data_IF_195466230680
#
_entry.id   IF_195466230680
#
_cell.length_a   1.000
_cell.length_b   1.000
_cell.length_c   1.000
_cell.angle_alpha   90.00
_cell.angle_beta   90.00
_cell.angle_gamma   90.00
#
_symmetry.space_group_name_H-M   'P 1'
#
loop_
_entity.id
_entity.type
_entity.pdbx_description
1 polymer ?
#
# COMPACT_ATOMS: atom_id res chain seq x y z
N UNK A 1 -22.72 13.77 -1.91
CA UNK A 1 -21.13 14.07 -2.11
C UNK A 1 -20.92 12.64 -2.71
N UNK A 2 -20.40 12.16 -3.67
CA UNK A 2 -20.18 10.90 -4.03
C UNK A 2 -19.23 10.57 -3.36
N UNK A 3 -19.12 9.68 -2.37
CA UNK A 3 -17.52 8.81 -1.62
C UNK A 3 -17.02 8.64 -2.26
N UNK A 4 -15.32 9.12 -2.16
CA UNK A 4 -14.16 8.55 -3.36
C UNK A 4 -14.44 6.93 -3.00
N UNK A 5 -14.32 6.38 -4.25
CA UNK A 5 -14.44 4.86 -4.27
C UNK A 5 -13.14 3.99 -3.40
N UNK A 6 -12.26 5.06 -3.23
CA UNK A 6 -11.12 4.49 -1.91
C UNK A 6 -12.02 4.44 -1.14
N UNK A 7 -12.81 4.92 -0.26
CA UNK A 7 -13.78 4.81 1.02
C UNK A 7 -13.93 3.27 1.12
N UNK A 8 -14.97 3.31 -0.30
CA UNK A 8 -15.95 2.00 0.02
C UNK A 8 -14.87 0.47 0.32
N UNK A 9 -13.36 0.43 -0.34
CA UNK A 9 -12.67 -0.74 -0.30
C UNK A 9 -11.91 -0.78 1.25
N UNK A 10 -11.93 0.76 1.77
CA UNK A 10 -10.50 -0.05 2.67
C UNK A 10 -11.40 -0.35 4.01
N UNK A 11 -12.85 0.61 3.84
CA UNK A 11 -13.91 -0.17 5.47
C UNK A 11 -15.01 -1.29 4.83
N UNK A 12 -14.51 -2.47 3.52
CA UNK A 12 -15.39 -3.52 3.75
C UNK A 12 -15.44 -4.41 4.81
N UNK A 13 -16.99 -4.03 5.78
CA UNK A 13 -16.98 -4.73 6.85
C UNK A 13 -16.84 -6.25 7.25
N UNK A 14 -16.89 -6.95 5.67
CA UNK A 14 -16.85 -8.35 5.40
C UNK A 14 -15.24 -9.11 5.67
N UNK A 15 -14.24 -7.87 4.80
CA UNK A 15 -13.06 -8.15 4.27
C UNK A 15 -11.68 -6.58 5.09
N UNK A 16 -12.27 -5.40 4.87
CA UNK A 16 -11.46 -4.78 5.41
C UNK A 16 -11.41 -4.47 6.70
N UNK A 17 -9.81 -3.57 7.09
CA UNK A 17 -8.86 -3.42 7.96
C UNK A 17 -9.87 -2.36 9.34
N UNK A 18 -10.42 -2.45 9.61
CA UNK A 18 -11.46 -1.76 10.44
C UNK A 18 -10.23 -0.67 11.15
N UNK A 19 -9.06 -1.46 11.39
CA UNK A 19 -7.60 -0.75 12.23
C UNK A 19 -7.72 0.50 11.20
N UNK A 20 -7.65 0.51 10.08
CA UNK A 20 -7.45 1.70 8.99
C UNK A 20 -8.38 2.75 8.95
N UNK A 21 -9.83 2.67 9.33
CA UNK A 21 -10.84 3.33 9.34
C UNK A 21 -10.42 4.73 9.79
N UNK A 22 -10.12 5.82 9.06
CA UNK A 22 -9.74 7.35 9.02
C UNK A 22 -8.20 7.43 8.58
N UNK A 23 -7.70 6.10 7.92
CA UNK A 23 -6.20 6.49 7.61
C UNK A 23 -6.42 6.62 6.48
N UNK A 24 -7.21 7.29 5.47
CA UNK A 24 -7.20 7.20 4.21
C UNK A 24 -6.14 8.46 3.55
N UNK A 25 -5.79 9.58 4.06
CA UNK A 25 -4.73 10.04 3.78
C UNK A 25 -3.38 9.75 3.61
N UNK A 26 -3.06 8.53 4.93
CA UNK A 26 -1.87 8.19 5.58
C UNK A 26 -1.35 7.17 4.29
N UNK A 27 -2.63 6.35 3.83
CA UNK A 27 -2.50 5.38 2.86
C UNK A 27 -2.64 6.08 1.51
N UNK A 28 -3.28 7.30 1.14
CA UNK A 28 -2.77 7.73 0.00
C UNK A 28 -0.99 8.06 -0.09
N UNK A 29 -0.79 8.48 1.11
CA UNK A 29 0.91 9.03 1.62
C UNK A 29 1.92 7.85 0.96
N UNK A 30 1.28 6.66 1.73
CA UNK A 30 2.08 5.90 1.49
C UNK A 30 2.62 4.49 0.66
N UNK A 31 1.26 5.29 -0.92
CA UNK A 31 0.76 4.58 -1.90
C UNK A 31 2.20 5.59 -2.90
N UNK A 32 2.39 7.24 -2.33
CA UNK A 32 2.85 7.91 -3.69
C UNK A 32 4.02 8.56 -3.27
N UNK A 33 4.56 7.96 -1.92
CA UNK A 33 5.68 7.80 -1.58
C UNK A 33 6.27 6.76 -0.80
N UNK A 34 6.30 5.50 -1.49
CA UNK A 34 6.31 4.15 -0.59
C UNK A 34 8.05 4.16 -0.52
N UNK A 35 8.55 3.39 0.48
CA UNK A 35 10.04 3.29 0.54
C UNK A 35 10.47 2.07 -0.28
N UNK A 36 8.92 1.26 -0.11
CA UNK A 36 9.26 0.22 -1.23
C UNK A 36 8.47 -1.08 -2.10
N UNK A 37 8.64 -1.25 -2.93
CA UNK A 37 7.64 -1.67 -4.06
C UNK A 37 7.96 -3.01 -4.51
N UNK A 38 7.17 -4.31 -3.97
CA UNK A 38 7.27 -5.28 -4.27
C UNK A 38 6.10 -5.75 -5.59
N UNK A 39 6.70 -6.23 -6.67
CA UNK A 39 5.23 -6.90 -7.80
C UNK A 39 5.04 -8.72 -7.29
N UNK A 40 3.36 -8.69 -6.87
CA UNK A 40 3.30 -9.75 -5.91
C UNK A 40 3.44 -11.20 -7.43
N UNK A 41 3.74 -11.95 -6.33
CA UNK A 41 3.97 -13.55 -6.84
C UNK A 41 2.97 -13.83 -7.48
N UNK A 42 1.29 -13.56 -6.75
CA UNK A 42 0.08 -14.71 -7.03
C UNK A 42 -0.43 -14.08 -7.78
N UNK A 43 -0.35 -12.86 -8.05
CA UNK A 43 -1.41 -11.88 -9.30
C UNK A 43 -0.57 -11.00 -9.76
N UNK A 44 -0.27 -10.94 -11.30
CA UNK A 44 1.04 -9.86 -12.08
C UNK A 44 1.08 -8.75 -11.73
N UNK A 45 -0.37 -8.38 -12.05
CA UNK A 45 -0.66 -6.72 -11.82
C UNK A 45 -1.14 -6.40 -10.77
N UNK A 46 -0.79 -7.06 -9.77
CA UNK A 46 -0.97 -6.50 -8.26
C UNK A 46 0.38 -6.22 -7.80
N UNK A 47 0.75 -4.57 -7.12
CA UNK A 47 1.58 -4.67 -6.81
C UNK A 47 2.06 -4.17 -5.16
N UNK A 48 2.91 -4.38 -4.11
CA UNK A 48 2.32 -4.70 -2.77
C UNK A 48 3.58 -2.76 -2.57
N UNK A 49 2.84 -1.88 -2.33
CA UNK A 49 3.57 -0.83 -1.43
C UNK A 49 3.45 -0.50 -0.17
N UNK A 50 5.01 -0.47 0.15
CA UNK A 50 5.18 0.02 1.59
C UNK A 50 5.31 1.14 1.58
N UNK A 51 4.88 1.58 2.85
CA UNK A 51 5.35 3.19 3.29
C UNK A 51 4.81 3.49 4.81
N UNK A 52 5.15 4.40 5.40
CA UNK A 52 4.90 5.28 6.50
C UNK A 52 4.21 6.55 6.37
N UNK A 53 3.81 7.00 6.92
CA UNK A 53 2.58 8.41 7.35
C UNK A 53 2.67 8.56 8.68
N UNK A 54 3.07 10.05 8.62
CA UNK A 54 3.13 10.53 10.06
C UNK A 54 1.27 11.07 10.40
N UNK A 55 0.44 10.58 9.70
CA UNK A 55 -0.83 10.46 9.81
C UNK A 55 -1.61 9.94 9.90
N UNK A 56 -0.88 8.60 10.16
CA UNK A 56 -1.34 7.78 10.29
C UNK A 56 -1.80 7.48 11.87
N UNK A 57 -2.82 6.59 12.03
CA UNK A 57 -3.54 5.67 13.73
C UNK A 57 -1.93 5.64 14.17
N UNK A 58 -1.50 5.01 13.50
CA UNK A 58 -0.07 4.04 13.86
C UNK A 58 0.91 4.52 12.95
N UNK A 59 1.95 5.72 13.60
CA UNK A 59 2.72 6.72 12.40
C UNK A 59 3.89 5.32 12.57
N UNK A 60 4.36 4.57 13.59
CA UNK A 60 5.25 3.70 13.84
C UNK A 60 5.50 2.18 13.07
N UNK A 61 4.14 1.91 12.28
CA UNK A 61 3.59 0.86 11.68
C UNK A 61 3.91 1.27 10.00
N UNK A 62 4.26 0.11 9.47
CA UNK A 62 4.45 0.24 7.93
C UNK A 62 2.99 0.36 7.66
N UNK A 63 2.37 0.62 6.69
CA UNK A 63 1.51 0.80 5.46
C UNK A 63 1.55 -0.02 4.65
N UNK A 64 0.79 -1.16 4.62
CA UNK A 64 1.01 -2.14 3.36
C UNK A 64 -0.39 -1.71 2.30
N UNK A 65 -0.06 -1.50 1.17
CA UNK A 65 -1.17 -1.48 0.61
C UNK A 65 -0.89 -2.16 -1.24
N UNK A 66 -2.15 -2.87 -1.03
CA UNK A 66 -1.92 -3.69 -2.80
C UNK A 66 -2.73 -2.70 -3.33
N UNK A 67 -2.26 -2.44 -4.34
CA UNK A 67 -2.81 -1.72 -5.69
C UNK A 67 -2.64 -2.94 -7.50
N UNK A 68 -3.73 -2.94 -7.33
CA UNK A 68 -4.24 -3.66 -9.05
C UNK A 68 -3.31 -2.39 -9.96
N UNK A 69 -3.01 -2.83 -11.09
CA UNK A 69 -3.32 -2.18 -12.12
C UNK A 69 -2.90 -2.91 -13.41
N UNK A 70 -4.39 -3.29 -13.09
CA UNK A 70 -4.91 -3.60 -14.21
C UNK A 70 -5.38 -2.75 -15.27
N UNK A 71 -5.67 -1.30 -15.05
CA UNK A 71 -5.94 -0.50 -16.17
C UNK A 71 -4.63 -0.09 -16.11
N UNK A 72 -4.23 0.58 -17.69
CA UNK A 72 -2.90 0.96 -17.84
C UNK A 72 -2.79 2.96 -17.29
N UNK A 73 -3.87 3.26 -17.27
CA UNK A 73 -3.61 4.96 -16.94
C UNK A 73 -3.77 4.57 -14.91
N UNK A 74 -4.69 3.83 -14.61
CA UNK A 74 -4.72 3.87 -13.09
C UNK A 74 -4.26 2.21 -12.22
N UNK A 75 -4.00 3.22 -10.94
CA UNK A 75 -3.73 2.07 -9.81
C UNK A 75 -5.05 1.86 -9.24
N UNK A 76 -5.44 1.29 -8.80
CA UNK A 76 -6.91 0.94 -7.66
C UNK A 76 -6.27 0.16 -6.71
N UNK A 77 -6.48 1.05 -5.30
CA UNK A 77 -6.10 0.17 -3.89
C UNK A 77 -6.98 -0.71 -3.29
N UNK A 78 -6.82 -2.03 -3.82
CA UNK A 78 -7.36 -3.32 -3.55
C UNK A 78 -7.71 -3.61 -1.57
N UNK A 79 -6.86 -3.41 -1.17
CA UNK A 79 -6.83 -3.55 0.53
C UNK A 79 -5.67 -2.91 0.97
N UNK A 80 -5.95 -2.57 1.59
CA UNK A 80 -4.32 -2.31 3.08
C UNK A 80 -3.97 -2.56 3.98
N UNK A 81 -3.47 -2.70 4.92
CA UNK A 81 -2.91 -3.42 6.15
C UNK A 81 -2.20 -2.83 6.69
N UNK A 82 -1.93 -2.62 8.20
CA UNK A 82 -0.53 -2.17 9.03
C UNK A 82 0.08 -3.20 9.45
N UNK A 83 1.55 -3.26 9.03
CA UNK A 83 2.58 -4.31 9.12
C UNK A 83 3.45 -4.10 10.13
N UNK A 84 3.87 -4.43 11.36
CA UNK A 84 4.87 -4.60 12.15
C UNK A 84 6.45 -5.52 11.58
N UNK A 85 6.38 -6.15 10.34
CA UNK A 85 6.99 -6.62 9.73
C UNK A 85 6.63 -6.80 8.82
N UNK A 86 8.07 -6.60 7.65
CA UNK A 86 7.96 -6.90 6.72
C UNK A 86 9.01 -8.04 6.06
N UNK A 87 8.49 -8.96 5.21
CA UNK A 87 9.57 -10.04 4.41
C UNK A 87 8.86 -10.31 2.90
N UNK A 88 9.61 -9.42 2.15
CA UNK A 88 9.06 -8.35 0.96
C UNK A 88 9.55 -9.96 -0.18
N UNK A 89 10.55 -10.41 0.23
CA UNK A 89 11.18 -12.12 -0.36
C UNK A 89 9.86 -13.00 -0.49
N UNK A 90 9.23 -13.09 0.70
CA UNK A 90 7.70 -13.74 0.27
C UNK A 90 6.56 -13.54 -0.64
N UNK A 91 7.05 -12.12 -0.40
CA UNK A 91 5.23 -11.37 -1.33
C UNK A 91 5.69 -11.67 -2.39
N UNK A 92 6.79 -11.31 -3.24
CA UNK A 92 7.32 -11.28 -4.64
C UNK A 92 8.74 -10.57 -5.10
N UNK A 93 8.67 -10.13 -6.27
CA UNK A 93 9.98 -9.55 -6.92
C UNK A 93 10.22 -8.10 -6.44
N UNK A 94 11.17 -7.69 -5.72
CA UNK A 94 10.86 -5.88 -5.74
C UNK A 94 11.91 -5.11 -7.02
N UNK A 95 10.90 -4.49 -6.97
CA UNK A 95 11.36 -3.78 -8.35
C UNK A 95 11.43 -2.50 -7.82
N UNK A 96 11.26 -2.01 -6.84
CA UNK A 96 12.02 -0.31 -5.93
C UNK A 96 12.23 -0.58 -4.39
N UNK A 97 13.28 -0.27 -4.69
CA UNK A 97 13.78 -0.23 -2.88
C UNK A 97 14.57 1.88 -2.78
N UNK A 98 13.90 2.60 -2.02
CA UNK A 98 13.77 3.75 -1.80
C UNK A 98 15.54 4.09 -1.28
N UNK A 99 15.85 2.67 -0.03
CA UNK A 99 17.30 2.90 0.06
C UNK A 99 18.54 2.89 -0.94
N UNK A 100 18.02 1.70 -1.75
CA UNK A 100 19.17 1.33 -2.78
C UNK A 100 18.82 2.38 -3.86
N UNK A 101 18.45 2.77 -4.12
CA UNK A 101 17.54 4.77 -5.10
C UNK A 101 18.47 5.87 -4.78
N UNK A 102 18.74 5.47 -3.30
CA UNK A 102 19.73 6.30 -2.83
C UNK A 102 21.12 6.37 -2.68
N UNK A 103 21.38 5.36 -2.81
CA UNK A 103 23.18 4.85 -2.87
C UNK A 103 23.50 4.68 -4.27
N UNK A 104 22.76 4.87 -5.24
CA UNK A 104 23.02 4.76 -6.97
C UNK A 104 23.57 6.07 -7.23
N UNK A 105 23.40 7.22 -6.87
CA UNK A 105 23.42 8.85 -6.77
C UNK A 105 24.96 9.12 -6.41
#
# INVERSE_FOLDING_TARGET
MEKNRFEDHIIDPATGHKELAGNEEAIKHSVENPYLVVQSNKIPNRYLYYGKSSESTMPWLTIKSVVDHSDENFGFIVTSMFQKKITPEKEGAVIYDKKKAIDSV
#
